data_IF_503799157135
#
_entry.id   IF_503799157135
#
_cell.length_a   1.000
_cell.length_b   1.000
_cell.length_c   1.000
_cell.angle_alpha   90.00
_cell.angle_beta   90.00
_cell.angle_gamma   90.00
#
_symmetry.space_group_name_H-M   'P 1'
#
loop_
_entity.id
_entity.type
_entity.pdbx_description
1 polymer ?
#
# COMPACT_ATOMS: atom_id res chain seq x y z
N UNK A 1 7.49 11.17 2.85
CA UNK A 1 7.25 9.86 3.35
C UNK A 1 8.52 8.92 3.17
N UNK A 2 8.57 8.60 3.90
CA UNK A 2 10.40 7.33 3.96
C UNK A 2 9.45 6.19 4.29
N UNK A 3 9.87 5.52 3.32
CA UNK A 3 9.55 3.81 3.75
C UNK A 3 10.98 2.70 3.48
N UNK A 4 10.50 2.06 4.28
CA UNK A 4 11.80 0.77 4.35
C UNK A 4 11.64 -0.52 4.31
N UNK A 5 12.24 -0.89 3.22
CA UNK A 5 11.91 -2.57 3.09
C UNK A 5 13.64 -3.26 3.82
N UNK A 6 12.78 -4.00 4.96
CA UNK A 6 14.09 -4.92 5.24
C UNK A 6 13.66 -6.07 5.73
N UNK A 7 14.43 -6.83 6.23
CA UNK A 7 14.40 -8.69 6.55
C UNK A 7 13.39 -8.32 8.09
N UNK A 8 13.05 -8.80 8.47
CA UNK A 8 12.60 -9.27 10.24
C UNK A 8 12.69 -10.45 10.66
N UNK A 9 13.73 -11.24 11.74
CA UNK A 9 14.08 -11.93 11.90
C UNK A 9 12.98 -12.63 13.26
N UNK A 10 12.27 -14.09 12.79
CA UNK A 10 11.64 -14.42 14.00
C UNK A 10 11.94 -15.86 14.13
N UNK A 11 12.87 -16.39 15.33
CA UNK A 11 13.09 -17.68 14.98
C UNK A 11 14.10 -17.97 14.15
N UNK A 12 13.71 -19.50 13.14
CA UNK A 12 14.10 -19.73 12.22
C UNK A 12 14.06 -18.81 10.86
N UNK A 13 13.27 -18.22 10.92
CA UNK A 13 12.41 -17.88 9.76
C UNK A 13 12.64 -16.18 9.75
N UNK A 14 12.62 -16.10 8.39
CA UNK A 14 13.19 -14.27 7.88
C UNK A 14 12.05 -14.52 7.00
N UNK A 15 11.56 -12.62 7.47
CA UNK A 15 10.30 -12.03 6.43
C UNK A 15 10.91 -11.11 6.10
N UNK A 16 10.11 -10.24 4.54
CA UNK A 16 10.14 -9.20 4.19
C UNK A 16 9.30 -8.40 4.70
N UNK A 17 9.55 -7.35 5.20
CA UNK A 17 8.43 -5.68 5.53
C UNK A 17 9.03 -4.76 5.40
N UNK A 18 7.66 -4.23 5.20
CA UNK A 18 7.86 -2.63 4.85
C UNK A 18 7.17 -2.11 6.05
N UNK A 19 8.18 -0.72 6.53
CA UNK A 19 7.93 -0.11 7.35
C UNK A 19 7.41 1.41 6.90
N UNK A 20 7.10 1.61 7.64
CA UNK A 20 6.19 3.62 7.50
C UNK A 20 5.70 3.98 8.40
N UNK A 21 5.64 5.27 8.57
CA UNK A 21 5.27 6.16 9.88
C UNK A 21 3.78 5.38 9.55
N UNK A 22 3.53 5.48 11.06
CA UNK A 22 1.81 4.90 11.15
C UNK A 22 0.73 5.96 10.76
N UNK A 23 1.17 6.76 10.03
CA UNK A 23 -0.06 7.91 9.86
C UNK A 23 -0.20 7.11 7.95
N UNK A 24 0.84 6.62 7.70
CA UNK A 24 0.63 6.30 6.03
C UNK A 24 0.33 3.93 6.14
N UNK A 25 0.19 3.98 6.97
CA UNK A 25 -0.03 2.37 7.48
C UNK A 25 -0.87 1.72 6.33
N UNK A 26 -2.05 2.12 5.79
CA UNK A 26 -2.60 1.60 4.43
C UNK A 26 -1.42 0.86 3.48
N UNK A 27 -0.60 1.55 3.23
CA UNK A 27 0.65 1.69 2.57
C UNK A 27 1.29 0.28 2.59
N UNK A 28 1.73 0.01 4.00
CA UNK A 28 2.28 -1.11 4.51
C UNK A 28 1.43 -2.46 4.12
N UNK A 29 0.03 -2.40 4.95
CA UNK A 29 -1.05 -3.56 5.05
C UNK A 29 -1.52 -3.83 3.65
N UNK A 30 -1.33 -3.04 2.43
CA UNK A 30 -1.86 -3.38 1.40
C UNK A 30 -0.51 -4.21 0.61
N UNK A 31 0.92 -3.58 0.82
CA UNK A 31 2.24 -4.15 0.08
C UNK A 31 2.17 -5.83 1.05
N UNK A 32 1.79 -5.88 2.44
CA UNK A 32 1.13 -7.17 3.15
C UNK A 32 0.45 -7.92 2.68
N UNK A 33 -0.50 -7.87 1.49
CA UNK A 33 -1.53 -8.84 1.27
C UNK A 33 -1.13 -10.11 1.72
N UNK A 34 -1.68 -10.58 2.87
CA UNK A 34 -1.42 -11.90 3.10
C UNK A 34 -1.52 -13.56 2.20
N UNK A 35 -2.81 -13.16 1.07
CA UNK A 35 -2.87 -14.38 0.16
C UNK A 35 -2.01 -13.81 -1.14
N UNK A 36 -1.17 -14.51 -1.66
CA UNK A 36 -0.65 -14.57 -2.63
C UNK A 36 -0.36 -12.96 -3.23
N UNK A 37 0.80 -12.37 -2.29
CA UNK A 37 0.71 -11.05 -2.57
C UNK A 37 1.34 -10.61 -3.60
N UNK A 38 2.60 -11.56 -3.99
CA UNK A 38 3.75 -10.73 -4.99
C UNK A 38 2.93 -10.95 -6.57
N UNK A 39 1.77 -12.22 -6.38
CA UNK A 39 1.24 -11.91 -8.17
C UNK A 39 -0.26 -11.23 -8.34
N UNK A 40 -0.85 -11.09 -6.77
CA UNK A 40 -1.58 -10.10 -6.12
C UNK A 40 -1.43 -8.80 -6.74
N UNK A 41 -0.28 -8.24 -6.12
CA UNK A 41 0.30 -6.75 -6.64
C UNK A 41 0.87 -6.86 -8.08
N UNK A 42 1.57 -8.05 -8.75
CA UNK A 42 1.88 -7.77 -9.90
C UNK A 42 0.15 -7.40 -10.72
N UNK A 43 -1.03 -8.47 -10.89
CA UNK A 43 -2.41 -7.75 -11.16
C UNK A 43 -2.86 -6.41 -11.36
N UNK A 44 -2.48 -6.11 -9.29
CA UNK A 44 -2.72 -4.44 -8.94
C UNK A 44 -1.97 -3.58 -9.83
N UNK A 45 -0.19 -3.68 -10.11
CA UNK A 45 0.34 -2.87 -10.77
C UNK A 45 -0.22 -2.75 -12.21
N UNK A 46 -0.15 -3.99 -13.20
CA UNK A 46 -0.86 -4.13 -14.42
C UNK A 46 -2.33 -3.28 -14.65
N UNK A 47 -3.41 -3.69 -14.17
CA UNK A 47 -4.24 -2.83 -13.63
C UNK A 47 -4.31 -1.46 -13.79
N UNK A 48 -3.26 -1.00 -12.84
CA UNK A 48 -3.24 0.67 -12.76
C UNK A 48 -2.39 1.46 -13.82
N UNK A 49 -1.48 0.36 -14.56
CA UNK A 49 -1.00 0.94 -15.32
C UNK A 49 -1.64 0.98 -16.80
N UNK A 50 -2.59 -0.14 -16.87
CA UNK A 50 -3.43 -0.14 -18.14
C UNK A 50 -5.16 0.64 -18.29
N UNK A 51 -5.22 0.99 -16.83
CA UNK A 51 -6.68 1.37 -16.65
C UNK A 51 -7.34 0.38 -16.67
N UNK A 52 -7.10 -0.82 -15.99
CA UNK A 52 -8.16 -1.94 -16.60
C UNK A 52 -9.11 -1.93 -15.76
N UNK A 53 -9.45 -1.48 -14.11
CA UNK A 53 -9.84 -1.55 -12.94
C UNK A 53 -10.14 -0.52 -11.97
N UNK A 54 -11.14 -0.20 -11.63
CA UNK A 54 -11.38 1.15 -10.66
C UNK A 54 -11.35 0.27 -8.97
N UNK A 55 -10.92 -0.79 -8.77
CA UNK A 55 -10.90 -1.26 -7.41
C UNK A 55 -9.84 -2.57 -7.72
N UNK A 56 -9.05 -2.15 -6.83
CA UNK A 56 -7.50 -3.12 -6.62
C UNK A 56 -7.63 -3.19 -5.34
N UNK A 57 -8.37 -3.53 -4.30
CA UNK A 57 -8.86 -3.78 -3.37
C UNK A 57 -7.60 -5.05 -3.10
N UNK A 58 -7.19 -4.97 -1.98
CA UNK A 58 -6.61 -6.21 -1.39
C UNK A 58 -7.42 -7.16 -0.15
N UNK A 59 -6.89 -7.84 0.75
CA UNK A 59 -7.56 -8.76 1.79
C UNK A 59 -7.82 -8.07 3.36
N UNK A 60 -6.75 -7.02 2.98
CA UNK A 60 -7.06 -5.63 4.17
C UNK A 60 -7.10 -4.39 4.30
N UNK A 61 -7.13 -3.93 2.92
CA UNK A 61 -6.74 -2.83 2.82
C UNK A 61 -7.87 -2.84 1.13
N UNK A 62 -8.76 -1.79 1.37
CA UNK A 62 -9.70 -1.49 -0.13
C UNK A 62 -8.95 -0.53 -0.96
N UNK A 63 -8.86 -0.11 -2.54
CA UNK A 63 -8.16 0.24 -2.69
C UNK A 63 -9.10 0.83 -3.92
N UNK A 64 -9.18 1.92 -3.88
CA UNK A 64 -10.05 2.58 -5.21
C UNK A 64 -9.42 3.45 -6.25
N UNK A 65 -9.31 3.04 -7.61
CA UNK A 65 -9.23 4.03 -8.69
C UNK A 65 -9.97 5.08 -8.90
N UNK A 66 -9.16 6.41 -9.07
CA UNK A 66 -9.87 7.52 -9.21
C UNK A 66 -9.35 8.08 -10.46
N UNK A 67 -10.07 7.48 -11.55
CA UNK A 67 -9.37 7.57 -13.17
C UNK A 67 -9.33 9.26 -13.83
N UNK A 68 -9.92 9.85 -13.38
CA UNK A 68 -10.05 11.21 -13.95
C UNK A 68 -8.69 12.09 -12.95
N UNK A 69 -8.87 11.49 -11.83
CA UNK A 69 -7.66 12.46 -11.12
C UNK A 69 -6.28 11.74 -11.29
N UNK A 70 -6.34 10.49 -11.24
CA UNK A 70 -4.95 9.66 -11.52
C UNK A 70 -4.17 9.59 -9.60
N UNK A 71 -5.45 9.20 -8.98
CA UNK A 71 -5.13 8.62 -8.19
C UNK A 71 -6.20 7.49 -7.06
N UNK A 72 -5.26 7.20 -6.21
CA UNK A 72 -5.76 5.93 -5.36
C UNK A 72 -6.12 6.36 -3.96
N UNK A 73 -7.52 6.01 -3.34
CA UNK A 73 -8.11 6.07 -2.19
C UNK A 73 -7.91 4.53 -1.24
N UNK A 74 -7.24 4.88 -0.66
CA UNK A 74 -7.35 3.69 0.46
C UNK A 74 -7.79 3.84 1.98
N UNK A 75 -8.46 2.66 2.53
CA UNK A 75 -9.39 2.86 3.28
C UNK A 75 -9.02 0.83 4.18
N UNK A 76 -9.77 1.14 5.37
CA UNK A 76 -10.01 -0.65 5.98
C UNK A 76 -10.83 -1.24 5.11
N UNK A 77 -10.68 -2.71 4.53
CA UNK A 77 -11.35 -3.17 3.90
C UNK A 77 -12.77 -3.69 4.51
N UNK A 78 -12.87 -3.81 5.58
CA UNK A 78 -14.22 -3.82 7.03
C UNK A 78 -15.08 -2.90 6.25
N UNK A 79 -14.29 -1.60 6.31
CA UNK A 79 -15.19 -0.40 5.76
C UNK A 79 -15.62 -0.42 4.85
N UNK A 80 -14.95 -1.05 3.67
CA UNK A 80 -15.75 -1.34 2.06
C UNK A 80 -17.15 -2.73 2.19
N UNK A 81 -16.66 -3.53 2.66
CA UNK A 81 -17.31 -4.37 3.03
C UNK A 81 -18.65 -3.83 3.55
N UNK A 82 -18.94 -3.26 4.50
CA UNK A 82 -20.03 -2.71 5.09
C UNK A 82 -20.79 -1.24 4.45
N UNK A 83 -20.20 -0.98 3.57
CA UNK A 83 -20.15 0.26 2.63
C UNK A 83 -21.02 1.32 3.46
N UNK A 84 -20.09 1.52 4.68
CA UNK A 84 -19.92 2.77 5.02
C UNK A 84 -18.58 3.56 4.63
N UNK A 85 -18.67 5.06 5.32
CA UNK A 85 -18.09 5.95 5.02
C UNK A 85 -16.65 5.59 5.52
N UNK A 86 -15.22 5.90 5.27
CA UNK A 86 -14.52 5.25 6.04
C UNK A 86 -14.32 6.66 7.05
N UNK A 87 -13.58 6.13 7.94
CA UNK A 87 -13.44 7.05 9.02
C UNK A 87 -11.81 7.94 8.85
N UNK A 88 -11.19 7.03 8.45
CA UNK A 88 -9.84 7.66 7.91
C UNK A 88 -9.32 6.93 6.16
N UNK A 89 -8.93 7.54 5.78
CA UNK A 89 -8.28 7.34 4.17
C UNK A 89 -6.99 8.08 3.81
N UNK A 90 -6.44 7.48 2.90
CA UNK A 90 -5.03 7.84 2.56
C UNK A 90 -5.28 8.02 0.61
N UNK A 91 -4.96 9.39 0.43
CA UNK A 91 -5.41 9.38 -0.89
C UNK A 91 -3.30 9.97 -1.52
N UNK A 92 -3.43 9.31 -2.15
CA UNK A 92 -2.06 8.84 -2.99
C UNK A 92 -2.28 9.54 -4.68
N UNK A 93 -0.79 9.50 -5.47
CA UNK A 93 -0.94 9.78 -7.10
C UNK A 93 -0.92 8.16 -7.34
N UNK A 94 -1.48 7.93 -8.54
CA UNK A 94 -1.49 6.62 -9.26
C UNK A 94 -0.08 6.09 -9.14
N UNK A 95 0.70 6.83 -10.04
CA UNK A 95 2.19 6.78 -10.29
C UNK A 95 3.08 6.22 -9.05
N UNK A 96 3.12 6.93 -8.15
CA UNK A 96 3.22 6.61 -6.71
C UNK A 96 3.53 5.30 -6.06
N UNK A 97 2.17 4.84 -6.25
CA UNK A 97 1.85 3.89 -5.86
C UNK A 97 2.47 2.43 -7.00
N UNK A 98 2.78 2.95 -8.14
CA UNK A 98 3.02 1.76 -9.79
C UNK A 98 3.85 1.75 -9.55
N UNK A 99 5.00 2.76 -8.52
CA UNK A 99 6.76 2.74 -7.79
C UNK A 99 7.05 2.15 -6.74
N UNK A 100 6.39 2.41 -5.64
CA UNK A 100 6.29 1.61 -4.24
C UNK A 100 6.11 -0.22 -4.81
N UNK A 101 5.08 -0.53 -5.58
CA UNK A 101 4.76 -1.86 -5.78
C UNK A 101 5.35 -2.84 -6.42
N UNK A 102 6.41 -1.68 -7.85
CA UNK A 102 6.81 -2.32 -8.32
C UNK A 102 8.81 -2.83 -7.50
N UNK A 103 9.04 -1.82 -6.87
CA UNK A 103 9.97 -1.75 -6.13
C UNK A 103 9.71 -2.91 -5.02
N UNK A 104 8.58 -2.79 -4.32
CA UNK A 104 8.34 -4.15 -3.74
C UNK A 104 8.37 -5.01 -4.09
N UNK A 105 7.93 -6.04 -4.87
CA UNK A 105 8.19 -6.84 -6.16
C UNK A 105 9.22 -7.11 -6.33
N UNK A 106 9.99 -6.21 -6.76
CA UNK A 106 11.89 -6.70 -6.89
C UNK A 106 12.43 -6.94 -5.34
N UNK A 107 12.46 -6.28 -4.53
CA UNK A 107 12.50 -6.95 -2.78
C UNK A 107 11.90 -7.98 -2.34
N UNK A 108 11.19 -8.31 -2.57
CA UNK A 108 10.24 -10.22 -2.57
C UNK A 108 11.25 -10.77 -3.35
N UNK A 109 11.40 -10.93 -4.85
CA UNK A 109 11.76 -11.55 -5.45
C UNK A 109 13.85 -11.46 -5.47
N UNK A 110 14.03 -10.62 -4.84
CA UNK A 110 16.08 -10.57 -4.20
C UNK A 110 16.29 -11.70 -3.27
N UNK A 111 17.17 -12.49 -4.23
CA UNK A 111 17.69 -13.81 -3.08
C UNK A 111 17.86 -13.18 -1.49
N UNK A 112 17.74 -13.68 -0.13
CA UNK A 112 18.33 -12.66 0.79
C UNK A 112 19.33 -13.66 1.49
N UNK A 113 20.48 -13.53 0.75
CA UNK A 113 21.91 -13.11 0.83
C UNK A 113 22.67 -12.32 2.43
N UNK A 114 21.88 -11.15 2.66
CA UNK A 114 22.84 -10.82 3.76
C UNK A 114 21.38 -10.15 4.67
N UNK A 115 20.99 -10.80 5.68
CA UNK A 115 19.31 -10.41 6.71
C UNK A 115 19.84 -8.79 7.23
N UNK A 116 20.84 -8.41 6.97
CA UNK A 116 21.01 -7.14 7.26
C UNK A 116 20.66 -6.36 6.10
N UNK A 117 20.02 -5.97 5.32
CA UNK A 117 20.49 -5.26 3.94
C UNK A 117 18.45 -4.58 4.18
N UNK A 118 18.98 -3.44 3.82
CA UNK A 118 17.63 -2.21 3.77
C UNK A 118 17.80 -1.56 2.83
N UNK A 119 16.90 -1.10 2.18
CA UNK A 119 16.18 -0.01 1.20
C UNK A 119 15.63 1.08 1.79
N UNK A 120 16.15 1.89 1.59
CA UNK A 120 15.14 3.39 2.23
C UNK A 120 14.95 4.39 1.07
N UNK A 121 13.81 5.21 1.16
CA UNK A 121 13.69 5.55 -0.09
C UNK A 121 12.64 6.39 0.28
N UNK A 122 12.82 7.59 -0.10
CA UNK A 122 11.62 9.37 -0.16
C UNK A 122 11.00 8.79 -0.90
N UNK A 123 9.33 9.11 -0.85
CA UNK A 123 7.99 9.59 -1.89
C UNK A 123 7.49 10.83 -1.34
N UNK A 124 6.90 11.86 -2.14
CA UNK A 124 5.91 12.30 -1.60
C UNK A 124 4.69 12.32 -0.50
N UNK A 125 4.34 13.24 0.43
CA UNK A 125 3.75 12.35 1.34
C UNK A 125 2.64 12.39 0.51
N UNK A 126 1.60 11.12 0.84
CA UNK A 126 0.54 10.82 0.65
C UNK A 126 -0.57 11.66 1.64
N UNK A 127 -1.96 12.21 0.87
CA UNK A 127 -2.84 13.16 1.97
C UNK A 127 -3.86 11.96 2.77
N UNK A 128 -3.62 11.99 4.05
CA UNK A 128 -4.37 11.93 4.86
C UNK A 128 -5.68 12.46 5.79
N UNK A 129 -6.70 11.94 5.53
CA UNK A 129 -8.27 12.25 5.56
C UNK A 129 -8.99 11.95 6.82
N UNK A 130 -9.52 12.30 7.79
CA UNK A 130 -10.18 11.42 8.79
C UNK A 130 -11.70 12.56 9.24
N UNK A 131 -12.40 11.80 9.26
CA UNK A 131 -13.91 12.22 8.95
C UNK A 131 -14.45 12.51 10.43
N UNK A 132 -14.83 14.01 10.00
CA UNK A 132 -15.16 14.78 11.76
C UNK A 132 -16.49 15.65 11.26
N UNK A 133 -17.76 15.61 11.95
CA UNK A 133 -18.73 15.92 11.83
C UNK A 133 -19.22 16.13 10.19
N UNK A 134 -18.76 15.01 9.88
CA UNK A 134 -19.67 14.42 8.24
C UNK A 134 -18.98 15.26 7.48
N UNK A 135 -17.30 15.68 7.48
CA UNK A 135 -16.88 15.86 6.78
C UNK A 135 -15.11 15.96 6.99
N UNK A 136 -14.55 15.36 5.87
CA UNK A 136 -12.90 15.54 5.86
C UNK A 136 -12.06 16.03 6.18
N UNK A 137 -11.53 15.66 6.70
CA UNK A 137 -10.74 16.99 7.39
C UNK A 137 -8.63 16.36 7.11
N UNK A 138 -7.85 16.85 6.61
CA UNK A 138 -6.53 16.55 6.17
C UNK A 138 -5.78 16.75 7.41
N UNK A 139 -5.16 15.71 7.58
CA UNK A 139 -4.36 15.68 9.18
C UNK A 139 -2.78 15.49 8.65
#
# INVERSE_FOLDING_TARGET
MVLKFHYIKNKNNIFQSCEVNEKYKFISFYLHNPIDCKNFLKFAKKALEENLKKDISGEAVAAEVDIEEDKIIMYDIDVYFAGDEPDELLEMKKEDLIYIIDRWIKFLEKPITDENYEEIFEMEDPIVKVLKDDKYVII
#
